data_IF_197168327285
#
_entry.id   IF_197168327285
#
_cell.length_a   1.000
_cell.length_b   1.000
_cell.length_c   1.000
_cell.angle_alpha   90.00
_cell.angle_beta   90.00
_cell.angle_gamma   90.00
#
_symmetry.space_group_name_H-M   'P 1'
#
loop_
_entity.id
_entity.type
_entity.pdbx_description
1 polymer ?
#
# COMPACT_ATOMS: atom_id res chain seq x y z
N UNK A 1 -49.81 -36.85 33.60
CA UNK A 1 -51.10 -36.90 33.92
C UNK A 1 -51.53 -35.20 33.61
N UNK A 2 -52.24 -35.25 32.33
CA UNK A 2 -54.16 -34.08 32.48
C UNK A 2 -53.57 -32.64 32.60
N UNK A 3 -53.71 -31.72 31.48
CA UNK A 3 -55.16 -31.86 30.34
C UNK A 3 -54.95 -30.53 29.96
N UNK A 4 -55.41 -31.00 28.88
CA UNK A 4 -55.96 -30.15 27.42
C UNK A 4 -57.38 -28.89 27.62
N UNK A 5 -57.02 -27.84 27.60
CA UNK A 5 -58.22 -26.83 27.05
C UNK A 5 -57.93 -25.42 26.55
N UNK A 6 -58.32 -25.62 25.50
CA UNK A 6 -59.43 -24.94 24.53
C UNK A 6 -59.50 -23.80 24.15
N UNK A 7 -59.59 -23.26 22.49
CA UNK A 7 -60.13 -22.27 21.97
C UNK A 7 -61.07 -21.62 22.43
N UNK A 8 -61.67 -20.64 22.32
CA UNK A 8 -62.31 -19.84 21.30
C UNK A 8 -62.05 -18.88 20.46
N UNK A 9 -62.58 -18.89 19.06
CA UNK A 9 -62.56 -18.42 17.78
C UNK A 9 -63.27 -16.84 18.24
N UNK A 10 -62.74 -15.69 17.55
CA UNK A 10 -63.37 -14.58 17.55
C UNK A 10 -62.62 -13.56 15.93
N UNK A 11 -63.11 -13.63 15.42
CA UNK A 11 -62.59 -12.75 14.28
C UNK A 11 -63.16 -11.03 14.61
N UNK A 12 -61.97 -10.25 13.92
CA UNK A 12 -62.58 -8.99 13.66
C UNK A 12 -61.43 -8.48 12.33
N UNK A 13 -61.99 -7.88 11.20
CA UNK A 13 -61.60 -7.21 10.18
C UNK A 13 -60.61 -6.27 10.83
N UNK A 14 -59.57 -5.88 10.57
CA UNK A 14 -58.93 -4.58 9.94
C UNK A 14 -58.38 -4.74 8.94
N UNK A 15 -58.09 -4.09 8.31
CA UNK A 15 -57.18 -3.30 7.23
C UNK A 15 -55.73 -2.20 7.90
N UNK A 16 -54.98 -2.87 7.90
CA UNK A 16 -53.83 -1.60 8.22
C UNK A 16 -52.99 -2.12 7.13
N UNK A 17 -53.18 -0.79 6.14
CA UNK A 17 -51.73 -0.60 4.88
C UNK A 17 -50.62 -0.52 5.82
N UNK A 18 -49.85 -1.40 6.01
CA UNK A 18 -48.00 -1.40 6.38
C UNK A 18 -47.41 -0.75 4.63
N UNK A 19 -47.07 0.06 4.75
CA UNK A 19 -46.44 0.78 3.50
C UNK A 19 -44.64 -0.30 4.51
N UNK A 20 -44.84 -0.96 3.55
CA UNK A 20 -42.87 -1.58 3.40
C UNK A 20 -42.12 -0.35 2.75
N UNK A 21 -41.59 0.51 3.84
CA UNK A 21 -40.59 0.93 3.68
C UNK A 21 -39.21 -0.01 3.06
N UNK A 22 -39.17 0.44 1.80
CA UNK A 22 -38.23 -0.30 0.93
C UNK A 22 -36.48 0.20 1.74
N UNK A 23 -35.85 0.35 2.39
CA UNK A 23 -34.28 0.42 2.88
C UNK A 23 -34.16 -0.19 1.90
N UNK A 24 -33.77 1.01 0.74
CA UNK A 24 -32.81 0.96 -0.04
C UNK A 24 -31.28 0.49 0.98
N UNK A 25 -30.71 -0.58 1.00
CA UNK A 25 -29.40 -0.87 1.37
C UNK A 25 -28.47 -0.22 -0.23
N UNK A 26 -28.44 1.11 0.06
CA UNK A 26 -27.45 1.13 -1.09
C UNK A 26 -25.93 0.99 -0.85
N UNK A 27 -25.74 -0.26 -1.71
CA UNK A 27 -24.82 -0.87 -1.97
C UNK A 27 -23.66 0.24 -2.57
N UNK A 28 -22.87 0.89 -2.12
CA UNK A 28 -21.91 1.89 -2.16
C UNK A 28 -21.55 0.66 -3.40
N UNK A 29 -21.64 1.34 -4.96
CA UNK A 29 -21.55 1.18 -5.85
C UNK A 29 -20.15 1.73 -5.43
N UNK A 30 -18.94 1.54 -6.10
CA UNK A 30 -17.63 1.95 -6.15
C UNK A 30 -17.80 2.92 -7.18
N UNK A 31 -18.00 4.20 -6.99
CA UNK A 31 -18.41 5.29 -8.22
C UNK A 31 -16.44 4.46 -9.22
N UNK A 32 -16.49 4.38 -10.11
CA UNK A 32 -15.86 4.34 -10.97
C UNK A 32 -14.93 6.22 -10.84
N UNK A 33 -13.62 5.71 -10.45
CA UNK A 33 -12.94 6.97 -10.12
C UNK A 33 -13.08 8.21 -11.51
N UNK A 34 -13.36 9.08 -11.23
CA UNK A 34 -13.66 10.22 -12.09
C UNK A 34 -12.19 10.67 -12.32
N UNK A 35 -12.22 11.41 -14.04
CA UNK A 35 -10.90 12.06 -14.40
C UNK A 35 -10.75 12.92 -13.34
N UNK A 36 -11.31 14.11 -12.81
CA UNK A 36 -10.87 14.82 -11.81
C UNK A 36 -10.12 14.32 -11.22
N UNK A 37 -10.46 13.33 -10.14
CA UNK A 37 -10.05 12.38 -9.35
C UNK A 37 -8.82 11.83 -9.57
N UNK A 38 -8.48 10.99 -10.36
CA UNK A 38 -7.43 10.54 -11.27
C UNK A 38 -6.25 11.68 -11.04
N UNK A 39 -6.69 12.95 -11.67
CA UNK A 39 -6.01 14.32 -12.29
C UNK A 39 -5.00 14.72 -10.57
N UNK A 40 -6.61 14.54 -9.68
CA UNK A 40 -5.99 15.22 -7.99
C UNK A 40 -4.60 13.52 -7.49
N UNK A 41 -5.34 12.42 -7.96
CA UNK A 41 -3.88 11.80 -7.66
C UNK A 41 -2.37 11.71 -8.40
N UNK A 42 -2.81 12.13 -9.70
CA UNK A 42 -1.39 12.38 -10.11
C UNK A 42 -1.09 13.78 -9.58
N UNK A 43 -1.60 14.76 -9.25
CA UNK A 43 -0.78 15.93 -9.02
C UNK A 43 0.08 15.12 -7.66
N UNK A 44 -0.60 14.49 -6.52
CA UNK A 44 -0.11 14.26 -5.33
C UNK A 44 1.18 13.20 -5.50
N UNK A 45 0.80 12.64 -6.64
CA UNK A 45 2.09 11.28 -6.77
C UNK A 45 3.60 11.49 -7.79
N UNK A 46 2.97 13.27 -8.18
CA UNK A 46 4.24 14.54 -8.71
C UNK A 46 4.84 15.23 -7.51
N UNK A 47 4.10 15.74 -6.94
CA UNK A 47 4.93 16.81 -5.43
C UNK A 47 5.39 15.89 -4.70
N UNK A 48 5.05 14.70 -4.29
CA UNK A 48 5.78 13.40 -3.33
C UNK A 48 6.88 12.95 -3.83
N UNK A 49 7.03 13.21 -5.19
CA UNK A 49 8.32 12.28 -5.87
C UNK A 49 8.00 10.66 -5.51
N UNK A 50 6.89 10.04 -5.38
CA UNK A 50 6.40 8.59 -5.66
C UNK A 50 6.88 7.68 -6.47
N UNK A 51 7.03 8.33 -7.46
CA UNK A 51 7.39 7.72 -9.11
C UNK A 51 8.87 7.78 -9.39
N UNK A 52 9.67 8.70 -8.64
CA UNK A 52 11.00 8.59 -9.43
C UNK A 52 12.12 7.68 -8.67
N UNK A 53 11.56 6.87 -7.88
CA UNK A 53 12.39 5.42 -7.66
C UNK A 53 12.18 4.14 -8.92
N UNK A 54 11.14 4.29 -9.45
CA UNK A 54 10.88 3.45 -10.36
C UNK A 54 11.36 4.00 -11.64
N UNK A 55 12.23 4.87 -11.82
CA UNK A 55 12.44 5.52 -13.08
C UNK A 55 13.47 4.39 -13.38
N UNK A 56 14.53 4.12 -12.56
CA UNK A 56 15.49 3.03 -12.94
C UNK A 56 15.21 1.65 -13.65
N UNK A 57 13.71 1.13 -13.20
CA UNK A 57 13.43 0.02 -13.53
C UNK A 57 13.57 -0.70 -14.99
N UNK A 58 13.18 0.02 -16.02
CA UNK A 58 13.71 -0.13 -17.15
C UNK A 58 14.86 -0.10 -17.48
N UNK A 59 16.07 0.57 -17.35
CA UNK A 59 17.68 0.67 -17.16
C UNK A 59 18.12 -0.26 -16.52
N UNK A 60 17.81 -0.75 -15.46
CA UNK A 60 17.98 -1.93 -14.76
C UNK A 60 17.78 -3.32 -15.30
N UNK A 61 16.39 -3.60 -15.93
CA UNK A 61 15.88 -4.48 -16.76
C UNK A 61 17.01 -4.69 -18.23
N UNK A 62 17.11 -3.59 -18.62
CA UNK A 62 17.57 -3.62 -19.80
C UNK A 62 19.14 -4.01 -19.71
N UNK A 63 19.98 -3.44 -18.44
CA UNK A 63 21.07 -3.80 -18.30
C UNK A 63 21.66 -5.44 -17.87
N UNK A 64 20.46 -5.56 -16.92
CA UNK A 64 20.28 -7.55 -16.50
C UNK A 64 20.18 -8.26 -17.97
N UNK A 65 19.48 -7.95 -18.86
CA UNK A 65 18.92 -8.69 -19.97
C UNK A 65 20.23 -8.63 -20.93
N UNK A 66 20.90 -7.34 -20.70
CA UNK A 66 22.21 -7.28 -21.70
C UNK A 66 23.24 -8.23 -21.52
N UNK A 67 23.10 -8.01 -19.68
CA UNK A 67 24.23 -9.00 -19.65
C UNK A 67 24.03 -10.40 -19.37
N UNK A 68 22.79 -11.13 -19.27
CA UNK A 68 22.64 -12.72 -19.64
C UNK A 68 22.78 -12.87 -21.19
N UNK A 69 22.47 -12.34 -21.95
CA UNK A 69 22.18 -12.53 -23.41
C UNK A 69 23.78 -12.64 -23.71
N UNK A 70 24.98 -11.88 -23.36
CA UNK A 70 26.01 -11.75 -23.45
C UNK A 70 27.19 -13.03 -22.90
N UNK A 71 26.48 -13.20 -21.34
CA UNK A 71 26.89 -14.22 -20.99
C UNK A 71 26.61 -15.99 -22.63
N UNK A 72 25.44 -15.90 -22.67
CA UNK A 72 25.16 -17.07 -23.71
C UNK A 72 25.87 -17.04 -25.09
N UNK A 73 26.24 -15.85 -25.68
CA UNK A 73 26.66 -15.32 -27.02
C UNK A 73 27.67 -14.40 -26.51
N UNK A 74 28.94 -14.55 -25.99
CA UNK A 74 29.92 -13.60 -26.16
C UNK A 74 30.50 -12.65 -27.53
N UNK A 75 30.07 -13.56 -28.60
CA UNK A 75 31.18 -12.74 -29.90
C UNK A 75 29.90 -12.00 -30.51
N UNK A 76 28.48 -11.64 -29.93
CA UNK A 76 27.89 -10.75 -30.49
C UNK A 76 27.43 -9.89 -29.25
N UNK A 77 28.58 -9.63 -28.10
CA UNK A 77 28.34 -8.55 -27.59
C UNK A 77 27.84 -7.37 -27.77
N UNK A 78 28.16 -6.58 -28.76
CA UNK A 78 27.97 -5.57 -29.84
C UNK A 78 26.58 -5.16 -29.94
N UNK A 79 26.19 -6.43 -30.87
CA UNK A 79 24.36 -6.70 -31.48
C UNK A 79 23.60 -6.49 -30.17
N UNK A 80 24.20 -7.55 -29.32
CA UNK A 80 22.85 -7.77 -28.38
C UNK A 80 22.77 -6.39 -27.35
N UNK A 81 23.50 -5.62 -27.19
CA UNK A 81 24.02 -4.23 -26.81
C UNK A 81 22.73 -3.21 -27.41
N UNK A 82 23.03 -3.33 -28.68
CA UNK A 82 22.18 -2.50 -29.62
C UNK A 82 20.86 -2.39 -29.42
N UNK A 83 20.37 -4.39 -29.96
CA UNK A 83 19.20 -4.45 -29.83
C UNK A 83 18.63 -4.26 -28.27
N UNK A 84 19.29 -4.88 -27.41
CA UNK A 84 18.68 -4.56 -26.20
C UNK A 84 18.36 -3.45 -25.82
N UNK A 85 19.20 -2.02 -26.16
CA UNK A 85 19.04 -0.64 -26.51
C UNK A 85 17.37 -0.50 -27.17
N UNK A 86 16.96 -0.99 -28.07
CA UNK A 86 16.40 -0.72 -29.39
C UNK A 86 14.65 -1.36 -28.56
N UNK A 87 15.13 -2.17 -27.99
CA UNK A 87 13.71 -3.02 -27.38
C UNK A 87 13.44 -2.21 -25.66
N UNK A 88 14.09 -1.55 -25.01
CA UNK A 88 14.39 -0.56 -24.08
C UNK A 88 13.56 0.29 -23.95
N UNK A 89 14.11 0.90 -25.96
CA UNK A 89 13.34 2.48 -25.86
C UNK A 89 12.03 1.94 -26.36
N UNK A 90 11.86 0.96 -26.74
CA UNK A 90 10.43 0.41 -28.04
C UNK A 90 9.68 0.46 -25.91
N UNK A 91 10.17 -0.66 -25.60
CA UNK A 91 9.42 -0.51 -23.84
C UNK A 91 9.08 0.82 -23.27
N UNK A 92 9.52 1.65 -23.23
CA UNK A 92 9.84 3.17 -22.34
C UNK A 92 8.36 3.95 -22.03
N UNK A 93 7.35 3.93 -23.65
CA UNK A 93 6.28 4.35 -23.35
C UNK A 93 5.16 3.45 -22.36
N UNK A 94 5.52 2.07 -22.01
CA UNK A 94 4.80 1.57 -20.80
C UNK A 94 4.79 1.34 -19.66
N UNK A 95 5.79 2.69 -19.58
CA UNK A 95 5.91 3.38 -17.99
C UNK A 95 4.83 4.01 -17.15
N UNK A 96 3.68 4.84 -18.48
CA UNK A 96 2.12 5.11 -17.91
C UNK A 96 1.65 3.88 -16.96
N UNK A 97 1.67 2.74 -17.58
CA UNK A 97 0.87 1.82 -17.08
C UNK A 97 0.79 1.17 -15.59
N UNK A 98 2.43 1.48 -15.83
CA UNK A 98 2.63 1.71 -13.75
C UNK A 98 2.37 3.19 -13.24
N UNK A 99 2.33 4.35 -13.95
CA UNK A 99 1.76 5.22 -13.42
C UNK A 99 0.33 5.55 -13.11
N UNK A 100 -0.18 5.00 -14.01
CA UNK A 100 -1.04 4.91 -13.64
C UNK A 100 -2.19 4.10 -12.65
N UNK A 101 -1.44 2.94 -12.15
CA UNK A 101 -1.52 1.85 -11.27
C UNK A 101 -1.31 2.85 -9.60
N UNK A 102 -0.17 3.78 -9.60
CA UNK A 102 0.30 4.37 -8.79
C UNK A 102 -0.89 5.60 -8.31
N UNK A 103 -1.72 5.85 -10.05
CA UNK A 103 -2.83 7.20 -9.45
C UNK A 103 -3.88 6.51 -8.85
N UNK A 104 -3.81 5.27 -9.13
CA UNK A 104 -5.37 4.66 -8.86
C UNK A 104 -5.02 4.22 -7.30
N UNK A 105 -4.32 3.53 -6.68
CA UNK A 105 -3.59 3.41 -5.81
C UNK A 105 -4.13 4.41 -4.68
N UNK A 106 -3.62 6.15 -5.18
CA UNK A 106 -3.98 6.81 -4.44
C UNK A 106 -4.94 7.58 -3.92
N UNK A 107 -6.36 7.23 -5.58
CA UNK A 107 -7.30 7.30 -5.73
C UNK A 107 -8.54 6.87 -5.22
N UNK A 108 -7.94 5.60 -4.70
CA UNK A 108 -8.52 4.06 -4.25
C UNK A 108 -8.86 4.76 -2.36
N UNK A 109 -7.20 5.39 -1.85
CA UNK A 109 -7.23 5.31 -0.54
C UNK A 109 -7.79 6.81 -0.28
N UNK A 110 -7.44 7.88 -0.89
CA UNK A 110 -7.97 9.20 -0.62
C UNK A 110 -8.91 10.00 -1.64
N UNK A 111 -10.18 10.56 -1.11
CA UNK A 111 -11.11 11.27 -1.72
C UNK A 111 -10.21 12.19 -2.59
N UNK A 112 -10.89 13.22 -3.99
CA UNK A 112 -10.23 14.01 -4.62
C UNK A 112 -10.02 15.34 -3.77
N UNK A 113 -10.84 15.25 -2.96
CA UNK A 113 -10.76 16.72 -1.96
C UNK A 113 -9.60 16.56 -0.98
N UNK A 114 -8.99 15.42 -0.42
CA UNK A 114 -7.96 15.23 -0.13
C UNK A 114 -6.94 15.35 -0.14
N UNK A 115 -6.60 14.57 -2.04
CA UNK A 115 -5.61 14.51 -2.24
C UNK A 115 -5.39 16.07 -2.85
N UNK A 116 -6.53 17.14 -3.39
CA UNK A 116 -5.85 18.37 -3.71
C UNK A 116 -5.43 19.10 -1.88
N UNK A 117 -5.49 18.95 -1.05
CA UNK A 117 -4.93 19.21 -0.01
C UNK A 117 -3.45 19.21 -0.13
N UNK A 118 -3.41 17.18 0.15
CA UNK A 118 -2.30 16.68 0.04
C UNK A 118 -1.18 17.51 -0.89
N UNK A 119 -1.75 17.69 -2.01
CA UNK A 119 -1.32 18.29 -3.50
C UNK A 119 -0.49 19.32 -2.75
N UNK A 120 -1.14 20.26 -2.19
CA UNK A 120 -1.30 21.89 -1.63
C UNK A 120 0.00 21.48 -0.58
N UNK A 121 -0.18 20.92 0.17
CA UNK A 121 0.30 20.60 1.48
C UNK A 121 1.52 20.11 0.82
N UNK A 122 2.25 18.83 0.15
CA UNK A 122 3.53 18.70 -0.44
C UNK A 122 4.29 20.09 -1.41
N UNK A 123 3.62 20.51 -1.79
CA UNK A 123 4.10 21.40 -2.73
C UNK A 123 4.45 22.95 -1.83
N UNK A 124 4.24 23.06 -0.44
CA UNK A 124 5.16 23.71 0.49
C UNK A 124 6.51 23.39 0.77
N UNK A 125 7.50 24.37 0.92
CA UNK A 125 8.94 23.94 1.36
C UNK A 125 8.92 22.90 2.32
N UNK A 126 8.14 22.84 3.23
CA UNK A 126 8.25 22.31 4.25
C UNK A 126 7.79 20.59 3.74
N UNK A 127 6.70 20.53 3.16
CA UNK A 127 5.64 19.22 2.16
C UNK A 127 7.49 18.86 1.39
N UNK A 128 8.24 19.24 0.74
CA UNK A 128 8.85 18.99 0.14
C UNK A 128 10.04 18.42 0.94
N UNK A 129 10.45 19.13 2.18
CA UNK A 129 11.41 18.74 3.12
C UNK A 129 10.98 17.73 3.78
N UNK A 130 9.75 17.49 3.70
CA UNK A 130 9.30 16.24 4.55
C UNK A 130 9.25 14.92 3.51
N UNK A 131 9.34 14.93 2.20
CA UNK A 131 9.02 13.98 1.07
C UNK A 131 10.64 13.45 1.17
N UNK A 132 12.03 14.76 1.35
CA UNK A 132 13.26 14.19 1.10
C UNK A 132 14.09 13.62 1.76
N UNK A 133 12.72 13.88 3.41
CA UNK A 133 13.67 13.54 4.84
C UNK A 133 13.36 12.23 5.24
N UNK A 134 11.98 11.80 5.22
CA UNK A 134 11.10 10.24 5.57
C UNK A 134 12.36 9.51 4.92
N UNK A 135 12.64 9.50 4.13
CA UNK A 135 13.40 7.90 4.00
C UNK A 135 14.12 7.30 4.74
N UNK A 136 15.27 8.57 4.48
CA UNK A 136 16.43 8.38 5.51
C UNK A 136 16.26 8.44 7.17
N UNK A 137 15.17 9.43 7.98
CA UNK A 137 14.26 9.22 9.16
C UNK A 137 14.13 7.09 9.17
N UNK A 138 13.34 6.92 8.28
CA UNK A 138 12.77 5.83 8.43
C UNK A 138 13.96 4.90 8.35
N UNK A 139 14.95 4.93 7.61
CA UNK A 139 16.34 3.89 7.42
C UNK A 139 17.23 4.04 9.01
N UNK A 140 17.10 5.35 9.41
CA UNK A 140 17.69 5.67 10.71
C UNK A 140 16.73 4.94 12.21
N UNK A 141 16.16 4.66 11.86
CA UNK A 141 14.58 4.91 13.11
C UNK A 141 15.15 2.95 13.02
N UNK A 142 14.66 2.47 11.51
CA UNK A 142 14.85 0.85 11.70
C UNK A 142 16.47 0.42 12.35
N UNK A 143 17.53 1.01 11.83
CA UNK A 143 18.72 0.91 12.45
C UNK A 143 18.85 1.14 13.74
N UNK A 144 18.30 2.13 14.85
CA UNK A 144 18.20 2.12 16.25
C UNK A 144 17.43 1.33 16.61
N UNK A 145 16.37 1.01 15.97
CA UNK A 145 15.43 -0.17 16.44
C UNK A 145 16.25 -1.42 16.43
N UNK A 146 16.90 -2.21 15.76
CA UNK A 146 17.75 -3.16 15.76
C UNK A 146 19.13 -3.02 16.65
N UNK A 147 19.81 -1.80 16.79
CA UNK A 147 20.56 -1.64 17.85
C UNK A 147 19.98 -1.46 19.19
N UNK A 148 19.22 -1.19 19.57
CA UNK A 148 17.81 -1.28 20.98
C UNK A 148 17.70 -2.65 21.01
N UNK A 149 17.33 -3.63 19.84
CA UNK A 149 16.82 -5.25 20.16
C UNK A 149 18.39 -5.98 20.40
N UNK A 150 18.86 -5.25 20.13
CA UNK A 150 20.09 -6.56 20.37
C UNK A 150 20.66 -6.22 21.86
N UNK A 151 20.88 -4.83 22.43
CA UNK A 151 21.01 -4.31 23.87
C UNK A 151 20.18 -5.67 24.53
N UNK A 152 18.85 -4.83 24.42
CA UNK A 152 18.26 -5.52 25.37
C UNK A 152 17.75 -7.50 25.38
N UNK A 153 18.03 -7.86 24.03
CA UNK A 153 18.62 -9.15 24.09
C UNK A 153 19.35 -9.63 25.17
N UNK A 154 20.95 -8.90 24.59
CA UNK A 154 21.43 -9.28 26.19
C UNK A 154 21.35 -9.32 27.43
N UNK A 155 20.44 -8.18 27.69
CA UNK A 155 20.53 -7.61 28.32
C UNK A 155 19.09 -8.62 29.34
N UNK A 156 18.38 -9.30 28.83
CA UNK A 156 17.25 -9.78 29.31
C UNK A 156 18.01 -11.19 29.74
N UNK A 157 18.86 -12.28 28.59
CA UNK A 157 19.74 -13.20 29.28
C UNK A 157 19.94 -13.23 30.11
N UNK A 158 21.30 -11.71 30.75
CA UNK A 158 21.79 -11.56 32.01
C UNK A 158 20.92 -11.43 33.10
N UNK A 159 20.09 -11.09 32.74
CA UNK A 159 18.81 -10.78 34.17
C UNK A 159 17.96 -12.45 34.02
N UNK A 160 17.89 -12.85 33.55
CA UNK A 160 17.24 -14.61 33.76
C UNK A 160 18.05 -15.08 33.87
N UNK A 161 19.48 -15.40 34.08
CA UNK A 161 20.36 -15.90 34.12
C UNK A 161 20.53 -15.50 35.82
N UNK A 162 20.86 -14.45 36.20
CA UNK A 162 20.82 -13.88 37.62
C UNK A 162 19.77 -14.43 38.31
N UNK A 163 18.55 -13.90 38.04
CA UNK A 163 17.43 -14.83 38.81
C UNK A 163 17.33 -16.24 39.07
N UNK A 164 17.37 -16.98 37.99
CA UNK A 164 17.77 -18.56 37.92
C UNK A 164 18.64 -18.66 39.05
N UNK A 165 19.86 -17.97 39.12
CA UNK A 165 20.80 -18.52 40.04
C UNK A 165 20.43 -17.91 41.16
N UNK A 166 19.75 -16.95 42.14
CA UNK A 166 18.94 -16.59 43.07
C UNK A 166 18.12 -17.98 43.80
N UNK A 167 17.01 -17.99 42.07
CA UNK A 167 16.04 -19.43 42.59
C UNK A 167 16.99 -20.83 43.18
N UNK A 168 18.20 -21.12 42.25
CA UNK A 168 19.04 -22.42 42.97
C UNK A 168 19.39 -22.17 44.20
N UNK A 169 19.76 -20.88 44.38
CA UNK A 169 20.29 -21.00 45.68
C UNK A 169 19.75 -20.89 47.31
N UNK A 170 18.75 -20.86 46.86
CA UNK A 170 17.51 -20.46 48.15
C UNK A 170 16.70 -21.97 48.18
N UNK A 171 17.10 -23.18 47.38
CA UNK A 171 16.69 -24.15 47.65
C UNK A 171 17.98 -25.13 48.41
#
# INVERSE_FOLDING_TARGET
MKLIKSFPRGAVLGAAMMAAGFVASGAAAQEAVSESHLAAAKQVAVVTKVLEPFDDILPILAEQTRTAFIQSEPTRAEEISEVVQNVALTLAPKRVELNNLVYKAWADNFTEEELKQLAEFYSTDLGQKLTEKIPTITQYSVGAAREWQDKISTEMVTMVQEELAKLNAAQ
#
